data_IF_182335959080
#
_entry.id   IF_182335959080
#
_cell.length_a   1.000
_cell.length_b   1.000
_cell.length_c   1.000
_cell.angle_alpha   90.00
_cell.angle_beta   90.00
_cell.angle_gamma   90.00
#
_symmetry.space_group_name_H-M   'P 1'
#
loop_
_entity.id
_entity.type
_entity.pdbx_description
1 polymer ?
#
# COMPACT_ATOMS: atom_id res chain seq x y z
N UNK A 1 -22.59 -34.97 34.78
CA UNK A 1 -22.99 -33.69 35.22
C UNK A 1 -21.99 -33.21 34.33
N UNK A 2 -22.31 -32.23 33.05
CA UNK A 2 -21.83 -31.44 32.01
C UNK A 2 -20.33 -31.12 31.93
N UNK A 3 -19.73 -31.76 30.78
CA UNK A 3 -18.61 -31.43 29.76
C UNK A 3 -19.12 -30.36 28.84
N UNK A 4 -19.71 -29.35 29.59
CA UNK A 4 -19.50 -28.00 29.01
C UNK A 4 -18.71 -26.88 28.61
N UNK A 5 -17.52 -27.16 28.77
CA UNK A 5 -16.11 -26.42 29.01
C UNK A 5 -15.39 -26.21 27.77
N UNK A 6 -15.75 -27.41 26.78
CA UNK A 6 -14.85 -26.77 25.54
C UNK A 6 -15.11 -26.31 24.60
N UNK A 7 -16.82 -26.55 24.54
CA UNK A 7 -17.71 -26.29 23.03
C UNK A 7 -17.66 -24.77 23.79
N UNK A 8 -17.71 -24.17 24.79
CA UNK A 8 -17.94 -22.67 24.94
C UNK A 8 -16.84 -21.68 24.82
N UNK A 9 -15.70 -22.30 25.13
CA UNK A 9 -14.31 -21.75 24.48
C UNK A 9 -14.38 -21.97 23.04
N UNK A 10 -14.72 -23.21 22.17
CA UNK A 10 -14.31 -22.58 20.93
C UNK A 10 -15.09 -21.73 20.28
N UNK A 11 -16.54 -21.96 20.81
CA UNK A 11 -17.65 -20.59 20.26
C UNK A 11 -17.18 -19.40 20.62
N UNK A 12 -16.29 -18.92 22.01
CA UNK A 12 -15.58 -17.93 21.97
C UNK A 12 -14.46 -17.54 21.54
N UNK A 13 -13.72 -18.16 20.90
CA UNK A 13 -12.57 -18.42 20.16
C UNK A 13 -12.87 -17.94 18.53
N UNK A 14 -14.44 -18.85 18.30
CA UNK A 14 -14.51 -18.21 17.24
C UNK A 14 -15.08 -16.88 16.79
N UNK A 15 -15.89 -16.61 17.96
CA UNK A 15 -16.43 -14.97 17.80
C UNK A 15 -15.82 -14.23 18.11
N UNK A 16 -13.97 -14.85 18.62
CA UNK A 16 -13.09 -13.38 18.49
C UNK A 16 -12.78 -13.56 17.41
N UNK A 17 -12.35 -14.82 16.84
CA UNK A 17 -11.57 -14.86 15.01
C UNK A 17 -12.73 -13.70 13.81
N UNK A 18 -13.96 -14.07 14.05
CA UNK A 18 -15.06 -12.78 13.68
C UNK A 18 -14.97 -11.27 14.05
N UNK A 19 -14.50 -11.15 14.76
CA UNK A 19 -14.52 -9.46 15.83
C UNK A 19 -13.10 -9.35 14.39
N UNK A 20 -11.93 -9.94 14.50
CA UNK A 20 -10.34 -9.70 13.85
C UNK A 20 -10.06 -10.15 12.23
N UNK A 21 -11.73 -10.08 11.81
CA UNK A 21 -11.77 -9.81 10.50
C UNK A 21 -11.56 -8.43 10.02
N UNK A 22 -10.60 -8.07 9.91
CA UNK A 22 -10.29 -6.44 9.62
C UNK A 22 -11.10 -5.80 8.21
N UNK A 23 -11.97 -5.05 8.60
CA UNK A 23 -12.24 -4.49 6.79
C UNK A 23 -10.68 -3.90 6.35
N UNK A 24 -10.64 -4.65 5.27
CA UNK A 24 -9.69 -4.24 4.63
C UNK A 24 -9.64 -3.61 2.86
N UNK A 25 -9.09 -2.88 2.17
CA UNK A 25 -9.39 -2.31 0.95
C UNK A 25 -7.91 -2.46 0.50
N UNK A 26 -7.70 -2.84 -0.69
CA UNK A 26 -6.15 -2.70 -1.49
C UNK A 26 -6.58 -2.68 -3.03
N UNK A 27 -5.54 -1.94 -3.66
CA UNK A 27 -5.63 -1.38 -5.04
C UNK A 27 -4.51 -1.19 -5.38
N UNK A 28 -3.93 -0.71 -6.52
CA UNK A 28 -3.10 -0.63 -7.08
C UNK A 28 -2.72 1.29 -7.36
N UNK A 29 -1.62 1.54 -7.97
CA UNK A 29 -1.74 3.15 -8.40
C UNK A 29 -0.43 2.82 -8.86
N UNK A 30 -0.32 4.21 -10.17
CA UNK A 30 0.95 4.08 -10.87
C UNK A 30 1.42 5.30 -11.08
N UNK A 31 2.82 5.62 -10.97
CA UNK A 31 3.55 7.31 -11.16
C UNK A 31 3.39 7.94 -12.09
N UNK A 32 2.84 9.29 -12.48
CA UNK A 32 3.78 9.81 -13.73
C UNK A 32 4.82 9.13 -14.37
N UNK A 33 4.70 9.48 -15.85
CA UNK A 33 6.08 9.54 -16.40
C UNK A 33 6.88 10.16 -15.75
N UNK A 34 8.42 9.74 -15.84
CA UNK A 34 9.44 9.65 -15.79
C UNK A 34 10.49 10.34 -17.19
N UNK A 35 10.59 11.59 -17.24
CA UNK A 35 11.83 12.11 -18.36
C UNK A 35 13.05 11.44 -18.37
N UNK A 36 13.88 10.81 -19.23
CA UNK A 36 15.47 10.25 -18.89
C UNK A 36 15.95 12.26 -18.52
N UNK A 37 17.20 11.47 -17.55
CA UNK A 37 17.71 12.44 -16.53
C UNK A 37 17.43 13.16 -15.63
N UNK A 38 15.75 13.33 -15.39
CA UNK A 38 15.31 13.97 -14.21
C UNK A 38 15.20 13.01 -13.02
N UNK A 39 15.48 14.09 -11.62
CA UNK A 39 14.49 13.23 -10.61
C UNK A 39 13.10 13.71 -10.74
N UNK A 40 12.64 12.58 -10.63
CA UNK A 40 11.08 12.26 -10.29
C UNK A 40 10.21 12.32 -9.39
N UNK A 41 9.96 13.01 -8.48
CA UNK A 41 8.71 12.67 -7.34
C UNK A 41 7.37 13.41 -7.75
N UNK A 42 6.44 12.35 -7.11
CA UNK A 42 4.98 13.09 -7.85
C UNK A 42 4.41 12.49 -6.36
N UNK A 43 3.48 13.39 -6.45
CA UNK A 43 2.52 12.74 -5.11
C UNK A 43 1.27 12.27 -5.83
N UNK A 44 0.41 11.11 -5.56
CA UNK A 44 -0.96 10.61 -6.32
C UNK A 44 -2.17 10.90 -5.06
N UNK A 45 -2.73 10.84 -5.60
CA UNK A 45 -4.21 10.72 -4.80
C UNK A 45 -4.60 9.43 -4.90
N UNK A 46 -5.42 8.97 -3.59
CA UNK A 46 -5.66 7.29 -3.70
C UNK A 46 -7.36 7.71 -2.52
N UNK A 47 -7.87 7.01 -3.62
CA UNK A 47 -9.84 7.30 -2.71
C UNK A 47 -9.67 5.74 -2.67
N UNK A 48 -10.27 5.43 -1.48
CA UNK A 48 -11.22 4.46 -0.78
C UNK A 48 -12.65 4.43 -1.73
N UNK A 49 -12.64 3.02 -2.24
CA UNK A 49 -13.80 2.80 -2.94
C UNK A 49 -15.25 3.00 -1.66
N UNK A 50 -15.01 2.64 -0.45
CA UNK A 50 -16.41 2.93 0.41
C UNK A 50 -15.80 3.69 1.79
N UNK A 51 -15.84 4.64 2.65
CA UNK A 51 -15.03 5.47 3.65
C UNK A 51 -15.11 4.66 4.33
N UNK A 52 -13.79 4.54 5.27
CA UNK A 52 -13.71 3.42 6.35
C UNK A 52 -14.48 4.46 7.71
N UNK A 53 -14.87 3.49 8.96
CA UNK A 53 -15.74 4.63 10.20
C UNK A 53 -14.69 5.55 10.85
N UNK A 54 -13.02 4.61 10.64
CA UNK A 54 -12.13 5.97 11.32
C UNK A 54 -11.15 5.31 10.40
N UNK A 55 -9.72 6.50 10.75
CA UNK A 55 -8.93 6.40 10.14
C UNK A 55 -7.66 4.97 9.98
N UNK A 56 -7.99 4.44 8.97
CA UNK A 56 -7.36 2.98 8.70
C UNK A 56 -5.59 2.99 8.94
N UNK A 57 -5.02 2.40 8.93
CA UNK A 57 -3.58 1.54 8.83
C UNK A 57 -3.32 1.30 7.61
N UNK A 58 -2.19 2.45 6.59
CA UNK A 58 -2.11 2.03 5.10
C UNK A 58 -0.60 1.26 5.10
N UNK A 59 -0.51 0.49 4.18
CA UNK A 59 0.45 0.29 4.17
C UNK A 59 0.86 0.17 2.15
N UNK A 60 2.07 0.66 1.90
CA UNK A 60 2.05 0.69 0.26
C UNK A 60 3.52 -0.40 -0.11
N UNK A 61 3.75 -1.07 -0.99
CA UNK A 61 4.47 -2.09 -1.79
C UNK A 61 4.58 -1.74 -3.46
N UNK A 62 5.91 -1.44 -3.91
CA UNK A 62 6.38 -1.79 -5.40
C UNK A 62 5.82 -3.07 -5.54
N UNK A 63 5.19 -3.38 -6.93
CA UNK A 63 4.91 -4.41 -7.46
C UNK A 63 5.24 -4.00 -9.13
N UNK A 64 5.50 -3.05 -9.36
CA UNK A 64 6.23 -3.28 -10.72
C UNK A 64 7.12 -1.81 -11.32
N UNK A 65 7.60 -2.10 -12.43
CA UNK A 65 8.69 -1.05 -12.43
C UNK A 65 8.60 -0.99 -14.02
N UNK A 66 8.78 -0.18 -15.03
CA UNK A 66 8.51 -0.12 -16.62
C UNK A 66 10.28 1.35 -16.68
N UNK A 67 11.17 0.12 -17.15
CA UNK A 67 12.21 0.46 -17.78
C UNK A 67 12.66 0.62 -18.67
N UNK A 68 13.47 1.61 -19.67
CA UNK A 68 14.24 1.10 -20.50
C UNK A 68 15.34 0.93 -21.58
N UNK A 69 16.18 0.50 -20.43
CA UNK A 69 17.29 -0.37 -20.68
C UNK A 69 18.05 -0.31 -19.47
N UNK A 70 17.37 -1.20 -18.77
CA UNK A 70 17.94 -1.52 -17.47
C UNK A 70 19.31 -2.47 -17.36
N UNK A 71 20.43 -2.00 -17.32
CA UNK A 71 21.97 -2.30 -17.22
C UNK A 71 22.40 -2.73 -16.01
N UNK A 72 21.70 -2.95 -15.50
CA UNK A 72 22.40 -2.83 -14.17
C UNK A 72 22.63 -2.22 -13.29
N UNK A 73 23.34 -2.02 -11.97
CA UNK A 73 23.34 -0.88 -10.88
C UNK A 73 22.39 -0.69 -9.66
N UNK A 74 22.38 0.19 -8.89
CA UNK A 74 21.11 0.25 -7.92
C UNK A 74 20.43 1.09 -8.34
N UNK A 75 19.50 0.65 -8.54
CA UNK A 75 18.07 1.82 -8.28
C UNK A 75 17.67 2.34 -6.75
N UNK A 76 17.37 3.39 -6.86
CA UNK A 76 16.63 3.97 -5.59
C UNK A 76 15.46 4.62 -5.70
N UNK A 77 14.32 3.88 -5.66
CA UNK A 77 12.86 4.20 -5.52
C UNK A 77 12.54 4.29 -3.98
N UNK A 78 11.75 5.21 -4.00
CA UNK A 78 10.72 5.52 -2.58
C UNK A 78 9.24 5.35 -3.17
N UNK A 79 8.89 4.35 -2.29
CA UNK A 79 6.79 4.33 -2.23
C UNK A 79 6.78 4.48 -0.94
N UNK A 80 6.01 5.24 -0.58
CA UNK A 80 5.40 5.51 0.93
C UNK A 80 3.80 6.32 0.80
N UNK A 81 3.15 5.79 1.77
CA UNK A 81 1.69 6.76 2.45
C UNK A 81 2.27 8.14 2.75
N UNK A 82 1.43 8.88 1.94
CA UNK A 82 1.91 10.15 2.88
C UNK A 82 1.06 10.51 4.12
N UNK A 83 1.88 10.39 5.45
CA UNK A 83 1.12 9.70 6.56
C UNK A 83 0.05 10.70 6.94
N UNK A 84 0.14 12.33 7.16
CA UNK A 84 -0.91 13.35 7.46
C UNK A 84 -1.56 13.31 6.12
N UNK A 85 -1.77 12.70 5.56
CA UNK A 85 -3.15 12.83 4.08
C UNK A 85 -3.84 11.52 4.67
N UNK A 86 -3.83 10.90 5.70
CA UNK A 86 -4.02 9.52 5.49
C UNK A 86 -5.72 9.80 6.43
N UNK A 87 -6.80 9.37 5.35
CA UNK A 87 -8.34 9.87 6.42
C UNK A 87 -8.88 8.65 5.85
N UNK A 88 -10.43 8.87 6.41
CA UNK A 88 -11.65 7.70 6.28
C UNK A 88 -11.37 7.55 4.71
N UNK A 89 -11.70 8.62 3.41
CA UNK A 89 -12.13 8.16 2.35
C UNK A 89 -10.88 8.27 1.51
N UNK A 90 -9.40 8.43 1.64
CA UNK A 90 -8.29 8.41 1.09
C UNK A 90 -7.02 8.85 1.82
N UNK A 91 -5.90 8.98 0.76
CA UNK A 91 -4.82 8.99 1.08
C UNK A 91 -3.85 9.63 0.16
N UNK A 92 -2.62 9.82 0.53
CA UNK A 92 -1.86 10.38 -0.95
C UNK A 92 -1.04 9.56 -0.88
N UNK A 93 0.17 8.72 -1.75
CA UNK A 93 1.07 8.40 -1.88
C UNK A 93 2.02 9.33 -2.62
N UNK A 94 3.34 9.18 -1.97
CA UNK A 94 4.62 9.65 -2.51
C UNK A 94 5.35 8.32 -3.14
N UNK A 95 5.63 9.21 -4.76
CA UNK A 95 6.94 8.12 -5.48
C UNK A 95 7.86 8.79 -5.39
N UNK A 96 8.95 8.14 -5.36
CA UNK A 96 10.48 8.82 -5.36
C UNK A 96 11.17 7.84 -6.51
N UNK A 97 11.90 8.77 -7.66
CA UNK A 97 12.85 8.25 -8.09
C UNK A 97 13.86 8.78 -8.05
N UNK A 98 15.28 8.40 -7.73
CA UNK A 98 16.16 9.01 -7.73
C UNK A 98 16.81 8.65 -9.15
N UNK A 99 17.51 9.29 -10.15
CA UNK A 99 18.22 9.02 -11.04
C UNK A 99 18.96 8.23 -11.07
N UNK A 100 19.71 7.42 -11.67
CA UNK A 100 20.93 6.34 -12.05
C UNK A 100 21.72 6.74 -13.16
N UNK A 101 23.19 6.03 -13.04
CA UNK A 101 24.34 6.59 -13.83
C UNK A 101 23.83 5.31 -15.32
N UNK A 102 23.15 4.26 -14.61
CA UNK A 102 22.88 2.93 -15.70
C UNK A 102 21.38 2.56 -16.32
N UNK A 103 20.74 3.21 -16.23
CA UNK A 103 19.73 3.04 -16.41
C UNK A 103 18.27 4.23 -16.45
N UNK A 104 17.28 3.94 -16.45
CA UNK A 104 16.00 4.73 -16.30
C UNK A 104 14.58 4.36 -16.01
N UNK A 105 13.91 4.64 -15.14
CA UNK A 105 13.18 4.44 -14.47
C UNK A 105 11.66 5.12 -14.95
N UNK A 106 10.86 4.46 -16.10
CA UNK A 106 9.83 5.61 -16.59
C UNK A 106 8.55 5.72 -15.62
N UNK A 107 8.52 4.25 -15.16
CA UNK A 107 7.46 4.30 -14.35
C UNK A 107 7.19 3.81 -13.13
N UNK A 108 6.92 3.56 -11.74
CA UNK A 108 6.71 2.93 -10.65
C UNK A 108 5.19 2.26 -10.23
N UNK A 109 5.15 1.22 -10.26
CA UNK A 109 3.77 0.75 -9.79
C UNK A 109 3.70 0.44 -8.29
N UNK A 110 2.95 0.65 -7.75
CA UNK A 110 2.52 0.68 -6.26
C UNK A 110 1.10 0.02 -6.11
N UNK A 111 1.27 -1.14 -5.10
CA UNK A 111 -0.01 -1.74 -4.56
C UNK A 111 0.03 -1.25 -3.01
N UNK A 112 -1.16 -0.87 -2.65
CA UNK A 112 -1.68 -0.31 -1.17
C UNK A 112 -3.14 -1.30 -0.89
N UNK A 113 -2.40 -1.52 0.94
CA UNK A 113 -3.55 -1.88 1.47
C UNK A 113 -4.03 -0.95 2.50
N UNK A 114 -5.18 -0.85 2.97
CA UNK A 114 -6.08 -0.07 4.09
C UNK A 114 -6.63 -1.02 5.27
N UNK A 115 -6.57 -1.05 6.54
CA UNK A 115 -7.35 -1.68 7.50
C UNK A 115 -7.00 -1.07 8.62
N UNK A 116 -8.51 -1.72 9.11
CA UNK A 116 -9.12 -1.18 10.46
C UNK A 116 -8.39 -2.11 11.90
#
# INVERSE_FOLDING_TARGET
>A
MTKMSSISCLLLLLSLGSYAAGYCQIGTVVSAFCQVGSNCQWVKPVTFDNAFPRKPKVVTAIFGLQSGNWNGGNINIRVHPVLTTITTAGFDIDFGVVPITRGHIYRVRATWTACL
#
